data_IF_408100800030
#
_entry.id   IF_408100800030
#
_cell.length_a   1.000
_cell.length_b   1.000
_cell.length_c   1.000
_cell.angle_alpha   90.00
_cell.angle_beta   90.00
_cell.angle_gamma   90.00
#
_symmetry.space_group_name_H-M   'P 1'
#
loop_
_entity.id
_entity.type
_entity.pdbx_description
1 polymer ?
#
# COMPACT_ATOMS: atom_id res chain seq x y z
N UNK A 1 -1.93 13.99 -9.80
CA UNK A 1 -3.92 13.78 -9.72
C UNK A 1 -4.03 12.64 -10.73
N UNK A 2 -4.89 12.09 -10.43
CA UNK A 2 -5.62 10.53 -11.42
C UNK A 2 -6.30 11.43 -12.00
N UNK A 3 -6.13 11.21 -13.61
CA UNK A 3 -7.72 11.76 -14.68
C UNK A 3 -7.95 10.37 -15.47
N UNK A 4 -9.32 10.16 -15.69
CA UNK A 4 -10.39 9.47 -16.04
C UNK A 4 -10.62 9.79 -17.42
N UNK A 5 -10.25 9.41 -18.46
CA UNK A 5 -10.77 9.93 -19.98
C UNK A 5 -12.09 9.50 -20.16
N UNK A 6 -13.26 10.36 -21.28
CA UNK A 6 -14.15 9.86 -21.67
C UNK A 6 -14.69 8.13 -21.69
N UNK A 7 -13.67 8.09 -22.90
CA UNK A 7 -13.53 6.64 -23.24
C UNK A 7 -12.75 5.75 -22.15
N UNK A 8 -13.00 5.90 -21.22
CA UNK A 8 -12.85 4.62 -20.27
C UNK A 8 -11.08 4.49 -19.83
N UNK A 9 -10.23 5.15 -19.94
CA UNK A 9 -8.54 5.31 -19.95
C UNK A 9 -8.62 6.15 -18.28
N UNK A 10 -7.83 5.51 -17.92
CA UNK A 10 -7.25 6.08 -16.54
C UNK A 10 -5.51 6.23 -16.72
N UNK A 11 -5.13 7.68 -16.03
CA UNK A 11 -4.26 8.42 -16.22
C UNK A 11 -3.42 8.87 -14.96
N UNK A 12 -2.25 8.84 -14.72
CA UNK A 12 -1.55 9.50 -14.03
C UNK A 12 -0.76 10.55 -14.81
N UNK A 13 -1.27 12.33 -14.05
CA UNK A 13 -1.39 13.30 -14.58
C UNK A 13 -0.38 14.07 -13.62
N UNK A 14 1.03 14.47 -14.34
CA UNK A 14 1.27 15.47 -13.73
C UNK A 14 1.89 16.31 -14.77
N UNK A 15 1.32 18.21 -14.24
CA UNK A 15 1.47 19.40 -15.00
C UNK A 15 1.98 20.02 -14.19
N UNK A 16 2.86 20.79 -15.20
CA UNK A 16 3.83 21.55 -14.72
C UNK A 16 3.89 23.29 -15.37
N UNK A 17 5.07 23.86 -15.06
CA UNK A 17 4.67 25.39 -15.59
C UNK A 17 6.15 24.90 -16.04
N UNK A 18 6.79 25.72 -17.55
CA UNK A 18 8.05 26.04 -18.04
C UNK A 18 8.04 27.15 -18.33
N UNK A 19 9.45 27.26 -18.88
CA UNK A 19 9.32 28.82 -19.75
C UNK A 19 8.24 29.20 -20.64
N UNK A 20 8.08 28.28 -21.71
CA UNK A 20 7.57 28.43 -22.62
C UNK A 20 6.45 27.97 -22.59
N UNK A 21 5.17 28.06 -21.32
CA UNK A 21 4.06 27.97 -20.51
C UNK A 21 3.69 26.75 -19.89
N UNK A 22 2.67 25.87 -20.18
CA UNK A 22 2.46 24.43 -19.58
C UNK A 22 3.15 23.33 -20.00
N UNK A 23 3.18 22.61 -19.44
CA UNK A 23 3.36 21.21 -19.87
C UNK A 23 2.75 20.16 -19.15
N UNK A 24 2.45 18.71 -19.19
CA UNK A 24 1.60 17.74 -18.87
C UNK A 24 2.73 16.44 -19.28
N UNK A 25 2.39 15.44 -18.45
CA UNK A 25 2.93 14.22 -18.53
C UNK A 25 1.84 13.79 -18.27
N UNK A 26 1.53 12.51 -18.83
CA UNK A 26 -0.02 11.48 -19.05
C UNK A 26 0.52 10.05 -19.17
N UNK A 27 0.97 9.21 -17.81
CA UNK A 27 1.08 7.46 -17.51
C UNK A 27 -0.14 7.05 -17.78
N UNK A 28 -0.26 6.13 -18.72
CA UNK A 28 -1.51 4.64 -18.66
C UNK A 28 -1.53 4.11 -17.05
N UNK A 29 -2.33 3.84 -16.73
CA UNK A 29 -2.55 2.97 -15.61
C UNK A 29 -3.15 2.12 -16.37
N UNK A 30 -2.97 0.72 -15.69
CA UNK A 30 -3.57 -0.75 -16.51
C UNK A 30 -5.16 -0.80 -16.23
N UNK A 31 -5.76 -1.19 -16.70
CA UNK A 31 -7.37 -1.34 -16.71
C UNK A 31 -7.31 -2.63 -15.70
N UNK A 32 -6.43 -3.63 -15.82
CA UNK A 32 -6.58 -5.03 -15.26
C UNK A 32 -5.75 -5.36 -14.46
N UNK A 33 -5.96 -5.99 -13.16
CA UNK A 33 -5.08 -6.08 -11.97
C UNK A 33 -4.18 -7.53 -12.39
N UNK A 34 -3.43 -7.51 -12.62
CA UNK A 34 -2.39 -9.12 -12.89
C UNK A 34 -2.44 -9.77 -11.20
N UNK A 35 -2.67 -11.02 -12.02
CA UNK A 35 -2.65 -12.21 -10.94
C UNK A 35 -1.43 -12.57 -9.74
N UNK A 36 -1.33 -13.04 -8.75
CA UNK A 36 0.31 -13.51 -8.34
C UNK A 36 0.58 -14.57 -9.42
N UNK A 37 -0.53 -15.09 -9.83
CA UNK A 37 0.63 -16.47 -11.12
C UNK A 37 0.82 -16.22 -12.34
N UNK A 38 0.13 -14.43 -12.58
CA UNK A 38 0.97 -13.94 -13.74
C UNK A 38 2.43 -13.49 -13.88
N UNK A 39 2.54 -13.16 -12.70
CA UNK A 39 3.65 -12.22 -12.30
C UNK A 39 4.56 -13.29 -12.22
N UNK A 40 4.65 -14.98 -11.81
CA UNK A 40 5.67 -15.77 -11.79
C UNK A 40 6.33 -15.74 -10.56
N UNK A 41 5.50 -14.93 -9.40
CA UNK A 41 6.21 -15.18 -7.86
C UNK A 41 5.83 -16.44 -6.86
N UNK A 42 7.09 -16.26 -6.22
CA UNK A 42 7.52 -17.74 -5.61
C UNK A 42 5.70 -17.72 -4.52
N UNK A 43 5.83 -19.45 -4.53
CA UNK A 43 4.16 -19.59 -4.06
C UNK A 43 4.19 -18.78 -2.73
N UNK A 44 5.38 -19.07 -1.74
CA UNK A 44 5.02 -18.13 -0.54
C UNK A 44 4.64 -16.49 -0.11
N UNK A 45 4.53 -16.15 -1.28
CA UNK A 45 3.51 -15.19 -1.66
C UNK A 45 2.05 -15.27 -1.35
N UNK A 46 1.55 -15.94 -2.58
CA UNK A 46 -0.06 -16.44 -1.56
C UNK A 46 -0.08 -16.92 -0.47
N UNK A 47 0.87 -18.03 0.41
CA UNK A 47 0.99 -17.90 2.24
C UNK A 47 0.63 -16.88 2.69
N UNK A 48 1.49 -15.78 2.10
CA UNK A 48 1.06 -14.44 3.24
C UNK A 48 -0.05 -13.90 3.05
N UNK A 49 -1.04 -13.65 2.27
CA UNK A 49 -1.83 -13.70 2.11
C UNK A 49 -2.82 -14.44 2.86
N UNK A 50 -2.42 -15.93 3.64
CA UNK A 50 -3.35 -16.47 4.83
C UNK A 50 -3.70 -15.79 5.99
N UNK A 51 -2.37 -15.12 6.28
CA UNK A 51 -1.90 -14.23 7.44
C UNK A 51 -3.38 -13.56 7.99
N UNK A 52 -3.71 -13.36 8.70
CA UNK A 52 -5.19 -12.55 9.55
C UNK A 52 -4.60 -11.51 10.09
N UNK A 53 -3.22 -10.93 10.43
CA UNK A 53 -2.85 -10.21 10.95
C UNK A 53 -1.43 -10.06 11.11
N UNK A 54 -0.45 -8.70 11.22
CA UNK A 54 0.85 -8.92 11.03
C UNK A 54 0.79 -7.71 10.02
N UNK A 55 2.56 -7.44 9.56
CA UNK A 55 2.63 -6.86 8.64
C UNK A 55 3.20 -7.75 7.52
N UNK A 56 3.25 -6.93 6.54
CA UNK A 56 4.00 -7.42 4.70
C UNK A 56 4.63 -6.59 4.26
N UNK A 57 5.75 -6.28 3.85
CA UNK A 57 6.42 -5.29 3.34
C UNK A 57 6.93 -5.65 1.76
N UNK A 58 6.62 -5.14 0.89
CA UNK A 58 7.20 -5.09 -0.28
C UNK A 58 8.42 -4.35 -0.32
N UNK A 59 9.20 -4.26 -0.69
CA UNK A 59 10.53 -3.50 -0.77
C UNK A 59 11.16 -3.50 -2.21
N UNK A 60 11.92 -2.27 -2.47
CA UNK A 60 12.74 -2.50 -3.61
C UNK A 60 13.08 -0.94 -3.94
N UNK A 61 13.63 -0.52 -5.25
CA UNK A 61 13.71 0.57 -5.66
C UNK A 61 12.35 0.86 -6.56
N UNK A 62 12.48 2.13 -7.50
CA UNK A 62 11.04 2.34 -8.14
C UNK A 62 11.10 1.62 -9.67
N UNK A 63 9.66 1.50 -9.91
CA UNK A 63 9.63 0.37 -10.99
C UNK A 63 9.94 -1.16 -10.91
N UNK A 64 10.16 -1.59 -9.87
CA UNK A 64 10.67 -3.18 -9.25
C UNK A 64 9.37 -3.70 -9.09
N UNK A 65 8.18 -2.94 -9.32
CA UNK A 65 6.71 -4.22 -9.29
C UNK A 65 6.51 -4.18 -7.96
N UNK A 66 6.65 -3.21 -7.14
CA UNK A 66 6.40 -3.04 -5.69
C UNK A 66 4.68 -3.11 -5.64
N UNK A 67 3.98 -2.15 -6.37
CA UNK A 67 2.31 -1.66 -5.94
C UNK A 67 1.38 -2.72 -6.95
N UNK A 68 2.44 -3.43 -7.92
CA UNK A 68 1.76 -4.45 -9.20
C UNK A 68 2.17 -5.94 -7.84
N UNK A 69 2.93 -5.84 -7.17
CA UNK A 69 2.85 -7.04 -6.25
C UNK A 69 1.85 -7.19 -5.15
N UNK A 70 1.55 -5.73 -4.62
CA UNK A 70 0.72 -5.70 -3.93
C UNK A 70 -0.81 -5.69 -4.81
N UNK A 71 -1.15 -4.89 -5.66
CA UNK A 71 -2.74 -4.94 -6.30
C UNK A 71 -2.54 -6.63 -6.35
N UNK A 72 -2.07 -7.63 -6.69
CA UNK A 72 -2.12 -8.65 -7.16
C UNK A 72 -2.25 -9.42 -6.08
N UNK A 73 -1.76 -9.19 -4.58
CA UNK A 73 -1.80 -9.50 -3.42
C UNK A 73 -3.30 -9.03 -2.81
N UNK A 74 -3.95 -7.79 -3.34
CA UNK A 74 -5.24 -7.53 -3.02
C UNK A 74 -6.15 -8.18 -3.96
N UNK A 75 -5.90 -8.45 -5.16
CA UNK A 75 -6.86 -8.81 -6.46
C UNK A 75 -7.32 -10.64 -5.73
N UNK A 76 -6.25 -11.53 -5.14
CA UNK A 76 -6.16 -12.57 -4.36
C UNK A 76 -7.31 -12.51 -3.35
N UNK A 77 -6.37 -11.44 -2.40
CA UNK A 77 -8.06 -11.82 -0.96
C UNK A 77 -9.04 -11.16 -1.42
N UNK A 78 -9.42 -10.58 -1.80
CA UNK A 78 -10.70 -9.96 -2.69
C UNK A 78 -11.52 -10.77 -3.43
N UNK A 79 -11.02 -11.91 -4.39
CA UNK A 79 -11.54 -13.02 -4.67
C UNK A 79 -11.39 -14.31 -3.86
N UNK A 80 -10.86 -14.95 -2.80
CA UNK A 80 -11.04 -15.67 -1.96
C UNK A 80 -11.46 -15.30 -0.83
N UNK A 81 -11.89 -14.16 -0.24
CA UNK A 81 -12.32 -14.11 0.82
C UNK A 81 -13.23 -13.19 0.95
N UNK A 82 -14.23 -13.16 2.47
CA UNK A 82 -14.84 -12.07 2.52
C UNK A 82 -14.36 -10.91 3.57
N UNK A 83 -13.68 -9.64 3.64
CA UNK A 83 -13.25 -9.00 4.01
C UNK A 83 -13.38 -7.65 4.20
N UNK A 84 -13.02 -6.95 4.45
CA UNK A 84 -13.10 -5.25 4.75
C UNK A 84 -11.60 -5.17 4.41
N UNK A 85 -10.96 -4.46 3.50
CA UNK A 85 -10.13 -4.29 2.70
C UNK A 85 -9.77 -2.55 2.50
N UNK A 86 -9.06 -1.24 3.18
CA UNK A 86 -8.75 -0.49 3.08
C UNK A 86 -7.52 -0.14 2.58
N UNK A 87 -7.45 0.57 1.40
CA UNK A 87 -6.41 0.71 0.53
C UNK A 87 -5.62 2.26 1.01
N UNK A 88 -4.95 2.83 0.97
CA UNK A 88 -4.06 3.76 1.39
C UNK A 88 -3.03 4.61 -0.15
N UNK A 89 -3.15 5.54 -1.03
CA UNK A 89 -2.43 5.15 -1.83
C UNK A 89 -1.96 7.22 -2.77
N UNK A 90 -0.92 6.66 -3.51
CA UNK A 90 -0.20 8.29 -3.71
C UNK A 90 0.14 7.70 -5.29
N UNK A 91 -0.54 7.77 -6.38
CA UNK A 91 -1.98 7.81 -6.21
C UNK A 91 -2.33 6.41 -6.37
N UNK A 92 -4.12 6.21 -6.52
CA UNK A 92 -4.35 4.85 -6.40
C UNK A 92 -3.66 3.96 -8.42
N UNK A 93 -2.90 3.28 -8.16
CA UNK A 93 -2.32 2.45 -9.59
C UNK A 93 -3.45 1.79 -10.32
N UNK A 94 -3.36 0.71 -9.08
CA UNK A 94 -4.65 0.01 -9.76
C UNK A 94 -6.20 0.25 -9.16
N UNK A 95 -7.11 0.08 -10.02
CA UNK A 95 -8.65 -0.04 -9.14
C UNK A 95 -9.27 -1.48 -9.12
N UNK A 96 -9.54 -1.49 -8.12
CA UNK A 96 -10.23 -2.40 -7.40
C UNK A 96 -11.55 -2.58 -7.45
N UNK A 97 -12.53 -3.23 -7.78
CA UNK A 97 -14.10 -3.90 -7.57
C UNK A 97 -13.52 -4.49 -6.76
N UNK A 98 -14.90 -4.52 -6.20
CA UNK A 98 -15.36 -5.66 -4.55
C UNK A 98 -15.67 -6.53 -5.48
N UNK A 99 -15.32 -8.25 -4.81
CA UNK A 99 -15.72 -9.18 -5.48
C UNK A 99 -16.20 -9.87 -4.06
N UNK A 100 -15.65 -10.38 -3.45
CA UNK A 100 -16.15 -11.17 -1.87
C UNK A 100 -15.86 -9.88 -0.76
N UNK A 101 -14.53 -9.36 -1.21
CA UNK A 101 -14.73 -8.58 -0.09
C UNK A 101 -15.32 -7.08 -0.54
N UNK A 102 -15.08 -6.35 0.64
CA UNK A 102 -15.72 -4.78 0.60
C UNK A 102 -13.95 -4.06 0.25
N UNK A 103 -14.14 -3.03 -0.82
CA UNK A 103 -12.37 -2.66 -1.12
C UNK A 103 -12.98 -0.71 -0.84
N UNK A 104 -11.95 -0.49 -0.05
CA UNK A 104 -12.20 0.89 0.02
C UNK A 104 -10.51 1.68 -0.54
N UNK A 105 -10.50 2.30 -1.75
CA UNK A 105 -9.30 2.67 -1.83
C UNK A 105 -9.31 4.38 -1.92
N UNK A 106 -9.09 4.81 -1.26
CA UNK A 106 -8.73 6.51 -1.06
C UNK A 106 -7.27 6.87 -1.35
N UNK A 107 -6.88 8.01 -2.05
CA UNK A 107 -5.56 8.58 -2.35
C UNK A 107 -5.35 9.77 -1.55
N UNK A 108 -4.36 9.92 -1.51
CA UNK A 108 -3.64 10.96 -0.65
C UNK A 108 -3.77 12.22 -1.69
N UNK A 109 -3.87 13.24 -0.80
CA UNK A 109 -4.51 15.21 -1.14
C UNK A 109 -5.82 14.47 -1.82
N UNK A 110 -6.26 13.62 -2.53
CA UNK A 110 -8.04 13.55 -2.29
C UNK A 110 -8.82 13.45 -1.45
N UNK A 111 -8.99 12.39 -0.82
CA UNK A 111 -9.48 11.91 -0.06
C UNK A 111 -8.64 11.88 1.72
N UNK A 112 -7.25 11.77 1.90
CA UNK A 112 -6.78 12.13 2.78
C UNK A 112 -5.57 12.90 2.99
N UNK A 113 -5.65 13.50 4.35
CA UNK A 113 -3.97 14.26 4.10
C UNK A 113 -3.52 13.77 4.40
N UNK A 114 -3.04 13.05 5.32
CA UNK A 114 -1.58 12.15 5.30
C UNK A 114 -2.00 10.45 5.08
N UNK A 115 -1.00 9.79 5.29
CA UNK A 115 -0.90 8.19 5.22
C UNK A 115 -1.29 7.66 6.94
N UNK A 116 -0.86 8.58 7.74
CA UNK A 116 -1.15 8.42 9.11
C UNK A 116 -2.40 8.58 9.84
N UNK A 117 -2.58 9.67 9.05
CA UNK A 117 -4.52 10.25 9.49
C UNK A 117 -5.30 9.24 8.69
N UNK A 118 -4.86 8.67 7.50
CA UNK A 118 -5.24 7.86 6.73
C UNK A 118 -5.83 6.29 7.50
N UNK A 119 -4.59 6.30 8.02
CA UNK A 119 -4.43 4.67 9.21
C UNK A 119 -4.98 4.86 10.50
N UNK A 120 -4.92 5.72 11.18
CA UNK A 120 -6.06 6.25 12.25
C UNK A 120 -7.10 6.09 12.14
N UNK A 121 -7.98 7.12 10.50
CA UNK A 121 -9.23 6.72 10.46
C UNK A 121 -9.62 4.95 9.88
N UNK A 122 -8.78 4.48 9.03
CA UNK A 122 -9.06 3.19 8.90
C UNK A 122 -8.92 2.19 9.83
N UNK A 123 -8.85 2.22 11.18
CA UNK A 123 -8.70 1.42 12.09
C UNK A 123 -10.07 1.81 12.81
N UNK A 124 -10.95 2.98 12.85
CA UNK A 124 -12.17 2.75 13.16
C UNK A 124 -13.06 2.15 11.93
N UNK A 125 -12.74 1.73 11.05
CA UNK A 125 -13.67 1.55 9.73
C UNK A 125 -14.09 0.03 9.49
N UNK A 126 -13.64 -0.84 11.04
CA UNK A 126 -13.61 -2.58 10.93
C UNK A 126 -12.92 -3.24 9.76
N UNK A 127 -11.07 -2.46 9.54
CA UNK A 127 -10.60 -3.25 8.44
C UNK A 127 -10.28 -4.15 9.21
N UNK A 128 -10.34 -5.63 8.21
CA UNK A 128 -9.40 -7.27 7.93
C UNK A 128 -7.59 -6.74 7.66
N UNK A 129 -7.64 -5.94 6.39
CA UNK A 129 -6.69 -5.37 5.62
C UNK A 129 -6.81 -4.10 5.27
N UNK A 130 -5.77 -3.23 5.74
CA UNK A 130 -4.97 -1.98 5.46
C UNK A 130 -3.51 -2.04 4.45
N UNK A 131 -3.92 -1.42 3.05
CA UNK A 131 -3.02 -1.42 2.20
C UNK A 131 -2.53 0.35 2.63
N UNK A 132 -0.74 0.30 3.00
CA UNK A 132 -0.29 1.77 2.76
C UNK A 132 0.39 1.97 1.75
N UNK A 133 0.34 2.64 0.45
CA UNK A 133 0.89 2.49 -0.50
C UNK A 133 2.53 2.78 -0.18
N UNK A 134 2.75 4.11 0.40
CA UNK A 134 4.25 3.58 1.27
C UNK A 134 4.20 4.25 2.37
N UNK A 135 5.25 3.78 3.06
CA UNK A 135 5.85 3.96 4.85
C UNK A 135 7.20 5.04 4.89
N UNK A 136 7.10 6.14 4.92
CA UNK A 136 7.68 7.24 4.56
C UNK A 136 8.39 7.67 5.40
N UNK A 137 7.35 8.21 6.38
CA UNK A 137 7.32 9.05 7.76
C UNK A 137 7.29 8.65 8.62
N UNK A 138 7.75 8.68 9.91
CA UNK A 138 7.82 8.11 11.35
C UNK A 138 6.33 7.76 11.87
N UNK A 139 5.33 8.56 11.41
CA UNK A 139 4.27 8.24 12.46
C UNK A 139 3.49 7.71 11.13
N UNK A 140 3.60 7.26 9.87
CA UNK A 140 2.70 6.49 8.65
C UNK A 140 3.64 5.03 9.59
N UNK A 141 4.75 5.07 10.13
CA UNK A 141 5.33 3.70 10.38
C UNK A 141 4.79 3.01 11.47
N UNK A 142 4.58 4.44 12.37
CA UNK A 142 3.98 4.14 13.70
C UNK A 142 3.00 3.71 13.40
N UNK A 143 1.97 4.30 13.17
CA UNK A 143 0.65 4.13 12.97
C UNK A 143 0.22 2.34 12.32
N UNK A 144 1.28 2.35 11.03
CA UNK A 144 1.24 0.92 10.21
C UNK A 144 1.48 -0.25 11.24
N UNK A 145 2.07 -0.20 11.87
CA UNK A 145 2.33 -1.05 13.09
C UNK A 145 1.51 -1.02 14.25
N UNK A 146 0.80 -0.20 14.63
CA UNK A 146 0.02 -0.24 15.52
C UNK A 146 -0.88 -0.74 15.15
N UNK A 147 -1.36 -0.90 14.06
CA UNK A 147 -2.40 -1.51 13.25
C UNK A 147 -2.62 -2.86 12.77
N UNK A 148 -0.66 -3.73 12.84
CA UNK A 148 -0.68 -4.74 12.55
C UNK A 148 -0.65 -5.42 14.21
N UNK A 149 0.06 -5.01 15.27
CA UNK A 149 -0.39 -5.07 16.47
C UNK A 149 -1.79 -5.39 16.93
N UNK A 150 -2.36 -4.81 16.65
CA UNK A 150 -3.83 -4.54 17.17
C UNK A 150 -4.81 -5.33 16.29
N UNK A 151 -4.15 -6.57 15.72
CA UNK A 151 -5.01 -7.59 14.76
C UNK A 151 -5.89 -7.26 13.62
N UNK A 152 -4.61 -6.47 12.98
CA UNK A 152 -4.99 -6.28 11.15
C UNK A 152 -3.83 -6.55 10.45
N UNK A 153 -4.36 -7.08 9.23
CA UNK A 153 -3.26 -7.38 7.82
C UNK A 153 -2.98 -6.13 7.47
N UNK A 154 -1.74 -5.66 8.32
CA UNK A 154 -1.03 -4.64 7.24
C UNK A 154 0.00 -4.34 5.88
N UNK A 155 -0.33 -4.37 4.49
CA UNK A 155 0.76 -4.15 3.61
C UNK A 155 1.06 -2.99 3.11
N UNK A 156 2.15 -2.70 2.81
CA UNK A 156 2.88 -1.65 2.75
C UNK A 156 4.48 -2.16 2.01
N UNK A 157 4.75 -0.67 1.40
CA UNK A 157 6.26 -0.38 0.54
C UNK A 157 7.19 0.60 1.49
N UNK A 158 8.44 0.06 1.07
CA UNK A 158 9.07 1.00 1.30
C UNK A 158 10.70 0.69 0.32
N UNK A 159 11.06 1.72 0.17
CA UNK A 159 12.35 2.07 -0.76
C UNK A 159 13.75 1.68 -0.01
N UNK A 160 13.71 0.30 0.22
CA UNK A 160 15.09 -0.16 0.81
C UNK A 160 15.50 -1.33 0.09
N UNK A 161 16.57 -1.82 -0.35
CA UNK A 161 17.34 -2.77 -1.12
C UNK A 161 17.87 -4.34 -0.33
N UNK A 162 17.05 -4.20 1.07
CA UNK A 162 17.01 -5.26 1.27
C UNK A 162 16.49 -6.07 2.79
N UNK A 163 15.82 -6.53 2.70
CA UNK A 163 15.31 -6.84 4.17
C UNK A 163 15.32 -5.96 5.34
N UNK A 164 16.45 -6.78 5.49
CA UNK A 164 17.71 -6.47 6.93
C UNK A 164 17.05 -5.01 6.93
N UNK A 165 17.88 -4.15 5.79
CA UNK A 165 17.29 -2.70 5.55
C UNK A 165 16.45 -2.41 6.03
N UNK A 166 15.61 -3.16 5.79
CA UNK A 166 13.79 -2.79 5.85
C UNK A 166 13.76 -2.54 7.51
N UNK A 167 14.20 -4.04 7.99
CA UNK A 167 13.84 -3.66 9.75
C UNK A 167 14.36 -2.29 10.28
N UNK A 168 15.67 -2.41 10.11
CA UNK A 168 16.19 -1.53 10.63
C UNK A 168 15.80 0.01 10.30
N UNK A 169 15.28 0.16 9.24
CA UNK A 169 14.72 1.66 8.56
C UNK A 169 13.36 2.13 9.41
N UNK A 170 12.69 0.49 9.34
CA UNK A 170 11.32 0.78 10.36
C UNK A 170 12.09 1.34 12.18
N UNK A 171 12.93 0.55 12.53
CA UNK A 171 13.31 0.61 13.94
C UNK A 171 13.77 2.38 14.33
N UNK A 172 14.81 2.42 12.92
CA UNK A 172 15.37 3.83 13.09
C UNK A 172 14.51 5.01 13.24
N UNK A 173 13.46 5.12 12.12
CA UNK A 173 12.29 5.52 12.01
C UNK A 173 11.37 6.01 13.69
N UNK A 174 11.68 4.95 14.42
CA UNK A 174 10.86 4.98 15.44
C UNK A 174 11.23 5.91 17.06
N UNK A 175 10.30 6.73 17.73
CA UNK A 175 11.10 7.70 18.57
C UNK A 175 12.17 6.47 19.61
N UNK A 176 13.12 6.74 20.28
CA UNK A 176 13.85 5.90 21.35
C UNK A 176 13.50 5.33 22.01
N UNK A 177 12.37 5.88 22.77
CA UNK A 177 11.77 4.56 23.84
C UNK A 177 10.37 3.72 23.05
N UNK A 178 10.42 3.68 21.83
CA UNK A 178 9.38 3.13 21.55
C UNK A 178 9.99 1.85 20.91
N UNK A 179 11.19 1.77 20.44
CA UNK A 179 12.08 0.61 19.53
C UNK A 179 12.57 -0.11 20.36
N UNK A 180 12.96 -0.51 21.33
CA UNK A 180 12.18 -1.99 22.09
C UNK A 180 11.65 -2.84 21.34
N UNK A 181 10.75 -2.21 22.27
CA UNK A 181 9.03 -2.68 22.30
C UNK A 181 8.72 -2.94 20.45
N UNK A 182 9.40 -2.45 19.73
CA UNK A 182 9.57 -2.47 17.86
C UNK A 182 10.01 -3.69 17.92
N UNK A 183 10.94 -4.02 18.20
CA UNK A 183 12.15 -5.15 17.68
C UNK A 183 11.36 -6.34 18.65
N UNK A 184 10.83 -6.30 19.80
CA UNK A 184 10.39 -7.51 20.24
C UNK A 184 9.00 -8.09 19.51
N UNK A 185 8.04 -7.09 19.16
CA UNK A 185 7.07 -7.24 17.98
C UNK A 185 7.22 -7.91 16.57
N UNK A 186 8.84 -7.49 15.50
CA UNK A 186 9.27 -7.58 14.58
C UNK A 186 10.12 -8.75 14.52
N UNK A 187 10.59 -9.05 15.81
CA UNK A 187 10.98 -10.81 16.29
C UNK A 187 10.17 -11.83 16.62
N UNK A 188 8.74 -11.59 16.23
CA UNK A 188 7.82 -12.67 16.34
C UNK A 188 7.05 -13.23 14.93
#
# INVERSE_FOLDING_TARGET
FSYVSEEGGRFRVNVFRKDSGVGAVFRSIPAEVPTLDSLALPPLVKKLCDHHQGMILVTGSTGTGKSTTLAAMIDLLNTKRALNIISLEDPIEFVHRSKQCQVVQRELGTHLPSFAEGVRAAMREDPDVILVGELRDPETISMAMTAAETGHLVLGTLHTTSAVKTIDRMIDALPADEREQTKSFLAQ
#
